data_IF_255070842679
#
_entry.id   IF_255070842679
#
_cell.length_a   1.000
_cell.length_b   1.000
_cell.length_c   1.000
_cell.angle_alpha   90.00
_cell.angle_beta   90.00
_cell.angle_gamma   90.00
#
_symmetry.space_group_name_H-M   'P 1'
#
loop_
_entity.id
_entity.type
_entity.pdbx_description
1 polymer ?
#
# COMPACT_ATOMS: atom_id res chain seq x y z
N UNK A 1 -13.73 24.86 -6.47
CA UNK A 1 -12.78 24.21 -6.07
C UNK A 1 -11.98 23.67 -6.59
N UNK A 2 -13.02 22.47 -7.69
CA UNK A 2 -12.52 21.83 -8.39
C UNK A 2 -12.45 22.55 -10.03
N UNK A 3 -13.56 23.71 -10.38
CA UNK A 3 -13.35 24.93 -11.79
C UNK A 3 -11.61 25.38 -11.64
N UNK A 4 -11.01 25.42 -10.60
CA UNK A 4 -9.69 26.28 -10.62
C UNK A 4 -8.44 25.21 -10.50
N UNK A 5 -8.62 23.43 -10.66
CA UNK A 5 -7.56 22.62 -10.59
C UNK A 5 -6.77 22.68 -12.01
N UNK A 6 -5.74 22.92 -12.26
CA UNK A 6 -4.92 22.85 -12.96
C UNK A 6 -4.22 21.58 -12.86
N UNK A 7 -3.93 21.17 -13.89
CA UNK A 7 -3.40 19.82 -14.37
C UNK A 7 -1.73 19.28 -13.85
N UNK A 8 -1.50 20.63 -13.92
CA UNK A 8 0.17 20.80 -13.79
C UNK A 8 0.60 20.72 -11.99
N UNK A 9 -0.42 20.89 -11.11
CA UNK A 9 -0.20 21.21 -9.72
C UNK A 9 -0.64 19.76 -9.01
N UNK A 10 0.26 19.78 -7.99
CA UNK A 10 -0.30 18.55 -6.71
C UNK A 10 -1.80 19.34 -5.95
N UNK A 11 -2.90 18.74 -5.49
CA UNK A 11 -3.82 19.05 -5.07
C UNK A 11 -3.92 18.41 -3.92
N UNK A 12 -4.30 18.50 -2.81
CA UNK A 12 -4.74 18.11 -1.65
C UNK A 12 -6.01 18.87 -1.10
N UNK A 13 -6.88 17.56 -0.88
CA UNK A 13 -8.45 17.86 -0.71
C UNK A 13 -8.82 16.98 0.64
N UNK A 14 -9.19 18.31 1.24
CA UNK A 14 -9.43 17.68 2.80
C UNK A 14 -11.44 17.81 2.77
N UNK A 15 -11.63 16.45 3.19
CA UNK A 15 -13.08 16.81 3.08
C UNK A 15 -13.81 15.61 4.51
N UNK A 16 -14.21 15.93 4.40
CA UNK A 16 -15.30 15.19 5.99
C UNK A 16 -16.02 14.28 5.53
N UNK A 17 -16.32 13.16 6.17
CA UNK A 17 -17.36 12.13 5.60
C UNK A 17 -18.84 12.61 5.01
N UNK A 18 -18.97 12.29 3.85
CA UNK A 18 -20.56 12.57 3.11
C UNK A 18 -20.39 13.54 2.50
N UNK A 19 -19.24 14.76 2.52
CA UNK A 19 -18.93 15.85 1.69
C UNK A 19 -18.50 16.07 0.74
N UNK A 20 -18.58 14.82 -0.49
CA UNK A 20 -18.50 14.52 -1.69
C UNK A 20 -17.15 14.12 -2.22
N UNK A 21 -16.15 13.97 -1.64
CA UNK A 21 -15.06 13.17 -1.92
C UNK A 21 -15.01 12.57 -3.47
N UNK A 22 -16.00 11.33 -3.39
CA UNK A 22 -15.81 10.53 -4.53
C UNK A 22 -16.86 11.92 -5.77
N UNK A 23 -17.83 12.17 -5.07
CA UNK A 23 -17.88 13.60 -6.52
C UNK A 23 -16.58 14.35 -7.03
N UNK A 24 -16.05 14.49 -5.95
CA UNK A 24 -14.58 15.55 -6.51
C UNK A 24 -13.74 14.39 -7.92
N UNK A 25 -13.83 13.32 -6.92
CA UNK A 25 -12.69 12.46 -8.21
C UNK A 25 -13.59 12.60 -9.33
N UNK A 26 -14.26 11.96 -9.48
CA UNK A 26 -15.18 12.16 -10.51
C UNK A 26 -14.93 13.16 -11.50
N UNK A 27 -15.25 13.83 -10.84
CA UNK A 27 -14.90 15.60 -11.66
C UNK A 27 -14.14 15.62 -12.19
N UNK A 28 -12.84 15.80 -11.70
CA UNK A 28 -11.44 15.49 -11.84
C UNK A 28 -11.47 14.90 -12.76
N UNK A 29 -11.48 13.35 -13.17
CA UNK A 29 -11.47 12.20 -13.61
C UNK A 29 -11.86 12.84 -15.00
N UNK A 30 -13.17 13.16 -15.45
CA UNK A 30 -13.22 14.14 -16.19
C UNK A 30 -12.83 15.58 -16.99
N UNK A 31 -12.10 16.02 -15.91
CA UNK A 31 -11.51 17.40 -16.53
C UNK A 31 -9.89 16.99 -16.93
N UNK A 32 -9.38 15.88 -16.37
CA UNK A 32 -8.57 15.47 -16.90
C UNK A 32 -8.34 14.56 -18.21
N UNK A 33 -9.68 13.96 -19.01
CA UNK A 33 -9.42 13.66 -20.35
C UNK A 33 -9.97 14.85 -21.06
N UNK A 34 -10.85 15.56 -20.59
CA UNK A 34 -10.89 17.03 -21.57
C UNK A 34 -9.76 17.96 -21.59
N UNK A 35 -8.60 17.74 -20.86
CA UNK A 35 -7.30 18.32 -20.87
C UNK A 35 -6.38 17.25 -21.93
N UNK A 36 -6.53 16.46 -22.58
CA UNK A 36 -6.32 15.08 -23.50
C UNK A 36 -5.39 14.24 -22.75
N UNK A 37 -5.82 14.24 -21.50
CA UNK A 37 -4.75 13.17 -20.75
C UNK A 37 -6.00 11.43 -20.60
N UNK A 38 -5.07 10.53 -21.01
CA UNK A 38 -5.78 9.46 -21.49
C UNK A 38 -6.08 8.65 -19.72
N UNK A 39 -7.30 7.88 -19.55
CA UNK A 39 -7.26 7.66 -18.26
C UNK A 39 -6.20 6.34 -18.06
N UNK A 40 -5.84 5.68 -19.14
CA UNK A 40 -4.85 4.68 -18.50
C UNK A 40 -3.34 5.66 -18.38
N UNK A 41 -3.11 7.04 -18.20
CA UNK A 41 -2.14 7.36 -17.85
C UNK A 41 -2.46 8.09 -16.28
N UNK A 42 -3.61 7.58 -15.89
CA UNK A 42 -4.10 8.15 -14.71
C UNK A 42 -4.07 6.63 -13.62
N UNK A 43 -3.44 6.82 -12.43
CA UNK A 43 -3.68 5.68 -11.46
C UNK A 43 -4.47 6.54 -10.35
N UNK A 44 -5.78 5.53 -9.85
CA UNK A 44 -6.58 5.36 -8.96
C UNK A 44 -6.09 4.83 -8.16
N UNK A 45 -5.92 4.82 -6.83
CA UNK A 45 -6.20 4.33 -5.39
C UNK A 45 -6.70 4.60 -4.52
N UNK A 46 -7.24 3.14 -3.79
CA UNK A 46 -7.87 3.26 -2.65
C UNK A 46 -7.57 2.55 -1.44
N UNK A 47 -8.15 2.87 -0.51
CA UNK A 47 -8.07 1.31 0.75
C UNK A 47 -8.35 0.14 0.62
N UNK A 48 -9.28 -0.21 0.01
CA UNK A 48 -10.27 -0.95 0.03
C UNK A 48 -10.54 -2.18 -1.62
N UNK A 49 -10.50 -2.68 -1.80
CA UNK A 49 -10.98 -3.76 -3.18
C UNK A 49 -12.46 -3.25 -3.40
N UNK A 50 -13.11 -3.56 -2.71
CA UNK A 50 -14.66 -2.84 -2.25
C UNK A 50 -14.74 -1.41 -3.22
N UNK A 51 -13.90 -0.79 -2.55
CA UNK A 51 -13.53 1.25 -2.82
C UNK A 51 -13.31 1.22 -4.40
N UNK A 52 -12.38 1.08 -4.78
CA UNK A 52 -11.59 0.59 -5.76
C UNK A 52 -12.77 -0.04 -7.14
N UNK A 53 -13.56 -0.92 -6.40
CA UNK A 53 -14.38 -0.88 -7.29
C UNK A 53 -15.90 -0.29 -7.48
N UNK A 54 -15.98 0.34 -6.29
CA UNK A 54 -17.54 1.65 -6.76
C UNK A 54 -16.45 2.63 -7.18
N UNK A 55 -15.26 3.19 -7.21
CA UNK A 55 -14.35 4.11 -8.22
C UNK A 55 -14.06 4.10 -9.35
N UNK A 56 -14.02 2.48 -9.79
CA UNK A 56 -14.17 2.54 -11.15
C UNK A 56 -15.92 2.52 -11.88
N UNK A 57 -16.80 2.12 -10.92
CA UNK A 57 -18.48 2.14 -11.64
C UNK A 57 -18.23 3.59 -11.81
N UNK A 58 -18.06 4.94 -10.92
CA UNK A 58 -18.53 6.10 -11.02
C UNK A 58 -17.21 6.94 -11.95
N UNK A 59 -16.34 5.88 -11.99
CA UNK A 59 -15.81 6.71 -13.01
C UNK A 59 -16.26 6.55 -14.30
N UNK A 60 -16.62 5.25 -15.21
CA UNK A 60 -17.40 5.17 -15.83
C UNK A 60 -18.83 5.89 -16.24
N UNK A 61 -19.06 6.06 -15.21
CA UNK A 61 -20.60 6.60 -15.10
C UNK A 61 -20.24 7.91 -15.62
N UNK A 62 -19.20 8.89 -15.28
CA UNK A 62 -18.74 10.43 -15.10
C UNK A 62 -18.37 10.54 -16.59
N UNK A 63 -17.70 9.18 -17.31
CA UNK A 63 -17.18 9.18 -18.58
C UNK A 63 -18.64 9.07 -19.64
N UNK A 64 -19.62 8.61 -19.20
CA UNK A 64 -20.39 8.33 -20.01
C UNK A 64 -21.71 9.56 -19.91
N UNK A 65 -22.01 10.09 -18.85
CA UNK A 65 -22.87 11.49 -18.86
C UNK A 65 -21.75 12.35 -19.72
N UNK A 66 -20.78 12.57 -19.23
CA UNK A 66 -19.77 13.54 -19.99
C UNK A 66 -19.93 13.27 -22.04
N UNK A 67 -19.66 11.94 -22.21
CA UNK A 67 -19.95 11.32 -23.44
C UNK A 67 -21.89 12.04 -23.83
N UNK A 68 -22.17 11.50 -23.28
CA UNK A 68 -23.80 12.28 -23.63
C UNK A 68 -24.22 13.21 -23.74
N UNK A 69 -23.90 14.00 -22.85
CA UNK A 69 -23.99 15.37 -22.61
C UNK A 69 -23.21 16.41 -23.68
N UNK A 70 -22.28 16.54 -23.70
CA UNK A 70 -20.83 17.01 -25.01
C UNK A 70 -21.83 16.95 -26.24
N UNK A 71 -22.09 18.25 -26.89
CA UNK A 71 -22.29 18.57 -28.35
C UNK A 71 -20.58 18.34 -29.14
N UNK A 72 -19.64 18.78 -28.48
CA UNK A 72 -18.46 19.12 -29.13
C UNK A 72 -17.83 17.80 -29.86
N UNK A 73 -17.67 17.22 -30.96
CA UNK A 73 -17.09 16.74 -31.56
C UNK A 73 -15.53 15.90 -31.16
N UNK A 74 -14.93 17.07 -30.74
CA UNK A 74 -13.45 16.46 -29.90
C UNK A 74 -13.69 16.19 -28.88
N UNK A 75 -14.36 16.20 -27.95
CA UNK A 75 -14.66 16.05 -26.28
C UNK A 75 -15.14 14.52 -26.35
N UNK A 76 -16.03 14.44 -27.49
CA UNK A 76 -16.53 13.41 -27.64
C UNK A 76 -16.33 11.96 -28.16
N UNK A 77 -15.16 12.29 -28.93
CA UNK A 77 -14.14 11.45 -29.12
C UNK A 77 -13.30 11.08 -27.73
N UNK A 78 -12.87 12.40 -27.07
CA UNK A 78 -12.00 11.89 -26.07
C UNK A 78 -13.23 11.00 -24.96
N UNK A 79 -13.95 10.96 -24.67
CA UNK A 79 -14.58 9.91 -23.58
C UNK A 79 -15.04 9.01 -24.25
N UNK A 80 -15.19 8.72 -25.31
CA UNK A 80 -15.31 7.63 -26.51
C UNK A 80 -14.58 6.59 -25.97
N UNK A 81 -13.04 7.34 -26.39
CA UNK A 81 -11.92 6.48 -25.81
C UNK A 81 -11.90 6.28 -24.04
N UNK A 82 -11.71 7.48 -24.16
CA UNK A 82 -12.01 6.68 -22.00
C UNK A 82 -12.68 5.72 -22.02
N UNK A 83 -14.10 5.60 -22.25
CA UNK A 83 -14.76 4.79 -21.92
C UNK A 83 -14.26 3.18 -22.76
N UNK A 84 -13.77 3.37 -23.59
CA UNK A 84 -12.83 1.71 -24.22
C UNK A 84 -11.71 1.72 -23.34
N UNK A 85 -11.31 2.74 -22.59
CA UNK A 85 -10.28 1.87 -21.88
C UNK A 85 -10.38 2.12 -20.42
N UNK A 86 -11.67 2.31 -19.88
CA UNK A 86 -12.08 2.41 -18.30
C UNK A 86 -11.50 1.16 -17.83
N UNK A 87 -11.31 0.11 -18.56
CA UNK A 87 -11.09 -1.36 -17.92
C UNK A 87 -9.92 -1.69 -17.97
N UNK A 88 -8.81 -1.15 -18.62
CA UNK A 88 -7.27 -0.64 -19.06
C UNK A 88 -6.63 0.19 -17.53
N UNK A 89 -7.77 0.92 -17.34
CA UNK A 89 -7.52 2.20 -16.37
C UNK A 89 -6.88 1.25 -14.63
N UNK A 90 -5.36 1.67 -14.54
CA UNK A 90 -5.21 1.32 -12.80
C UNK A 90 -6.27 1.69 -12.04
N UNK A 91 -7.31 1.27 -11.62
CA UNK A 91 -8.23 1.37 -10.46
C UNK A 91 -8.15 0.55 -9.01
N UNK A 92 -7.37 0.52 -8.61
CA UNK A 92 -7.35 -0.65 -7.29
C UNK A 92 -6.95 -0.32 -5.65
N UNK A 93 -6.09 -0.69 -5.16
CA UNK A 93 -5.53 -0.62 -3.91
C UNK A 93 -3.83 -0.36 -4.14
N UNK A 94 -3.43 0.27 -2.85
CA UNK A 94 -1.72 0.28 -3.09
C UNK A 94 -1.30 -0.65 -3.00
N UNK A 95 -1.47 -2.15 -2.85
CA UNK A 95 -1.51 -3.26 -2.40
C UNK A 95 -1.21 -3.74 -3.87
N UNK A 96 -1.76 -4.03 -4.60
CA UNK A 96 -2.87 -4.39 -5.70
C UNK A 96 -1.88 -3.71 -6.91
N UNK A 97 -1.49 -2.27 -6.81
CA UNK A 97 -0.90 -1.76 -7.63
C UNK A 97 0.37 -1.79 -6.96
N UNK A 98 1.22 -2.62 -6.65
CA UNK A 98 2.23 -2.67 -5.91
C UNK A 98 3.20 -4.17 -6.50
N UNK A 99 1.83 -5.03 -6.33
CA UNK A 99 2.08 -6.24 -6.69
C UNK A 99 1.81 -6.47 -8.39
N UNK A 100 1.01 -5.94 -9.06
CA UNK A 100 1.28 -5.27 -10.33
C UNK A 100 2.63 -4.49 -10.99
N UNK A 101 3.00 -3.66 -9.87
CA UNK A 101 4.09 -3.27 -10.83
C UNK A 101 5.64 -4.19 -10.28
N UNK A 102 5.67 -4.65 -9.34
CA UNK A 102 6.40 -5.92 -9.30
C UNK A 102 6.14 -7.61 -10.07
N UNK A 103 5.20 -7.84 -10.44
CA UNK A 103 4.99 -8.33 -11.86
C UNK A 103 5.40 -7.65 -13.45
N UNK A 104 4.97 -6.76 -13.54
CA UNK A 104 4.99 -5.50 -14.80
C UNK A 104 6.72 -5.45 -15.55
N UNK A 105 7.55 -5.26 -14.19
CA UNK A 105 8.59 -4.69 -13.89
C UNK A 105 9.75 -5.35 -13.07
N UNK A 106 9.90 -6.67 -12.77
CA UNK A 106 10.16 -7.51 -11.95
C UNK A 106 11.66 -7.23 -11.89
N UNK A 107 12.31 -7.26 -13.66
CA UNK A 107 13.88 -7.15 -13.67
C UNK A 107 13.94 -5.81 -13.01
N UNK A 108 13.60 -4.66 -13.22
CA UNK A 108 13.61 -3.02 -13.23
C UNK A 108 13.57 -2.70 -11.62
N UNK A 109 13.08 -3.64 -10.44
CA UNK A 109 12.36 -3.92 -9.63
C UNK A 109 13.71 -4.67 -8.71
N UNK A 110 14.62 -5.48 -9.53
CA UNK A 110 15.42 -6.09 -8.68
C UNK A 110 14.39 -7.50 -8.13
N UNK A 111 13.21 -7.50 -8.42
CA UNK A 111 12.88 -9.22 -7.75
C UNK A 111 12.73 -10.33 -8.51
N UNK A 112 12.65 -11.68 -8.24
CA UNK A 112 12.40 -12.68 -8.00
C UNK A 112 10.99 -12.94 -8.92
N UNK A 113 10.96 -13.21 -9.85
CA UNK A 113 9.17 -13.49 -10.60
C UNK A 113 8.98 -14.71 -10.36
N UNK A 114 7.19 -14.52 -10.18
CA UNK A 114 6.21 -15.79 -9.24
C UNK A 114 6.28 -15.67 -7.72
N UNK A 115 6.52 -14.67 -7.22
CA UNK A 115 6.93 -14.77 -5.34
C UNK A 115 5.26 -15.11 -5.28
N UNK A 116 4.70 -16.12 -4.45
CA UNK A 116 3.30 -16.41 -4.19
C UNK A 116 3.38 -15.59 -2.63
N UNK A 117 1.83 -15.19 -3.06
CA UNK A 117 1.26 -14.40 -1.52
C UNK A 117 1.60 -15.23 -0.27
N UNK A 118 2.24 -14.88 0.70
CA UNK A 118 2.36 -15.92 2.22
C UNK A 118 1.03 -15.60 2.45
N UNK A 119 0.34 -17.18 2.97
CA UNK A 119 -1.00 -17.50 4.15
C UNK A 119 -0.59 -17.29 5.07
N UNK A 120 -1.78 -17.10 6.15
CA UNK A 120 -1.89 -17.39 7.52
C UNK A 120 -1.39 -18.58 8.21
N UNK A 121 -1.58 -19.60 7.38
CA UNK A 121 -1.09 -21.29 7.60
C UNK A 121 0.38 -21.13 8.00
N UNK A 122 1.04 -20.47 6.82
CA UNK A 122 2.81 -20.42 6.93
C UNK A 122 3.20 -19.90 8.12
N UNK A 123 2.63 -18.92 8.69
CA UNK A 123 2.59 -18.20 9.65
C UNK A 123 2.28 -18.59 11.23
N UNK A 124 1.46 -19.43 11.09
CA UNK A 124 0.87 -20.09 12.09
C UNK A 124 1.36 -21.53 12.20
N UNK A 125 2.07 -22.22 11.35
CA UNK A 125 2.96 -23.06 11.66
C UNK A 125 4.34 -23.10 11.78
N UNK A 126 4.74 -21.66 11.36
CA UNK A 126 6.08 -21.07 11.80
C UNK A 126 5.80 -21.16 13.49
N UNK A 127 4.95 -20.52 13.90
CA UNK A 127 4.65 -20.18 15.42
C UNK A 127 4.95 -21.21 16.15
N UNK A 128 3.77 -22.14 15.62
CA UNK A 128 3.62 -23.08 16.38
C UNK A 128 4.98 -24.14 16.26
N UNK A 129 5.78 -24.13 15.44
CA UNK A 129 6.71 -24.91 15.39
C UNK A 129 7.85 -24.29 16.47
N UNK A 130 8.18 -22.95 16.73
CA UNK A 130 8.80 -22.32 17.26
C UNK A 130 8.68 -22.16 19.10
N UNK A 131 7.34 -22.63 19.00
CA UNK A 131 6.47 -22.59 20.46
C UNK A 131 7.26 -24.39 21.01
N UNK A 132 6.78 -25.54 20.14
CA UNK A 132 7.03 -26.87 20.43
C UNK A 132 8.42 -27.08 20.53
N UNK A 133 9.26 -26.17 20.01
CA UNK A 133 10.69 -27.03 19.96
C UNK A 133 11.43 -26.06 20.48
N UNK A 134 11.53 -24.24 20.71
CA UNK A 134 12.34 -24.11 21.58
C UNK A 134 11.40 -22.86 22.72
N UNK A 135 10.64 -22.56 23.24
CA UNK A 135 9.64 -21.93 23.87
C UNK A 135 8.72 -22.32 24.87
N UNK A 136 8.75 -24.01 24.43
CA UNK A 136 7.52 -24.41 25.53
C UNK A 136 7.33 -24.40 27.12
N UNK A 137 8.98 -24.48 27.55
CA UNK A 137 8.91 -24.28 28.85
C UNK A 137 8.77 -23.01 29.92
N UNK A 138 8.98 -21.97 28.64
CA UNK A 138 9.13 -20.54 28.93
C UNK A 138 8.31 -20.15 28.75
N UNK A 139 6.65 -20.92 28.28
CA UNK A 139 5.31 -20.00 28.40
C UNK A 139 4.42 -21.15 28.94
N UNK A 140 4.94 -22.43 29.69
CA UNK A 140 3.99 -23.12 30.46
C UNK A 140 2.74 -22.19 31.32
N UNK A 141 3.19 -21.13 31.84
CA UNK A 141 2.19 -19.92 32.45
C UNK A 141 1.81 -19.31 32.64
N UNK A 142 2.21 -18.63 31.20
CA UNK A 142 1.80 -17.50 30.36
C UNK A 142 0.72 -17.56 29.36
N UNK A 143 -0.98 -17.02 28.90
CA UNK A 143 -1.77 -17.08 28.00
C UNK A 143 -0.89 -17.14 26.67
N UNK A 144 -1.09 -18.12 25.79
CA UNK A 144 -0.63 -18.53 24.50
C UNK A 144 -1.13 -18.29 23.60
N UNK A 145 -2.97 -18.19 23.61
CA UNK A 145 -3.03 -17.08 22.78
C UNK A 145 -3.04 -15.86 22.69
N UNK A 146 -2.73 -15.38 23.73
CA UNK A 146 -2.69 -14.04 23.45
C UNK A 146 -1.19 -13.55 22.93
N UNK A 147 0.08 -14.65 23.41
CA UNK A 147 1.01 -14.74 23.17
C UNK A 147 1.83 -14.82 21.51
N UNK A 148 0.54 -16.16 21.19
CA UNK A 148 0.65 -16.42 19.44
C UNK A 148 -0.48 -15.07 18.47
N UNK A 149 -1.00 -14.60 19.18
CA UNK A 149 -1.51 -12.71 18.59
C UNK A 149 -0.44 -12.08 18.57
N UNK A 150 0.23 -11.90 20.11
CA UNK A 150 1.18 -10.60 19.14
C UNK A 150 2.14 -11.19 18.34
N UNK A 151 2.53 -12.67 19.17
CA UNK A 151 3.43 -12.96 17.56
C UNK A 151 3.41 -13.15 15.94
N UNK A 152 2.26 -13.17 15.77
CA UNK A 152 1.50 -12.97 14.67
C UNK A 152 1.48 -11.70 13.81
N UNK A 153 0.90 -10.83 14.95
CA UNK A 153 0.89 -9.58 14.22
C UNK A 153 2.01 -8.92 14.49
N UNK A 154 3.30 -8.97 15.01
CA UNK A 154 5.11 -9.00 14.97
C UNK A 154 5.25 -8.53 13.88
N UNK A 155 4.80 -10.76 13.21
CA UNK A 155 5.05 -10.37 11.43
C UNK A 155 4.31 -10.02 10.26
N UNK A 156 3.06 -8.99 10.90
CA UNK A 156 2.87 -8.29 9.94
C UNK A 156 3.43 -6.33 10.26
N UNK A 157 4.21 -6.73 11.08
CA UNK A 157 4.93 -5.34 11.45
C UNK A 157 5.74 -4.61 10.78
N UNK A 158 5.82 -2.82 10.40
CA UNK A 158 6.97 -3.27 9.52
C UNK A 158 8.41 -2.56 10.23
N UNK A 159 8.21 -2.73 11.37
CA UNK A 159 9.29 -2.69 12.39
C UNK A 159 9.23 -3.93 13.18
N UNK A 160 9.65 -4.77 13.13
CA UNK A 160 9.88 -5.99 14.04
C UNK A 160 10.39 -5.73 15.58
N UNK A 161 11.32 -4.88 15.41
CA UNK A 161 12.03 -4.67 16.73
C UNK A 161 11.32 -3.26 17.38
N UNK A 162 9.80 -3.04 17.52
CA UNK A 162 8.93 -2.34 17.96
C UNK A 162 9.03 -2.95 19.41
N UNK A 163 9.82 -2.66 20.31
CA UNK A 163 9.41 -3.13 21.51
C UNK A 163 8.26 -2.98 22.20
N UNK A 164 7.54 -4.38 22.58
CA UNK A 164 6.15 -3.91 23.30
C UNK A 164 6.24 -3.45 24.72
N UNK A 165 6.88 -2.31 24.75
CA UNK A 165 7.10 -1.43 26.11
C UNK A 165 5.31 -1.38 26.65
N UNK A 166 4.92 -2.46 27.26
CA UNK A 166 3.38 -2.45 28.32
C UNK A 166 3.25 -1.36 28.99
N UNK A 167 2.55 -0.54 28.79
CA UNK A 167 1.76 0.51 29.87
C UNK A 167 1.64 -0.17 31.07
N UNK A 168 2.44 -0.22 31.79
CA UNK A 168 2.08 -0.33 32.91
C UNK A 168 2.79 0.47 34.51
N UNK A 169 1.91 0.93 35.19
CA UNK A 169 2.25 2.11 36.42
C UNK A 169 3.43 0.48 36.64
N UNK A 170 4.93 1.45 37.29
CA UNK A 170 6.54 1.21 37.58
C UNK A 170 6.21 0.14 38.98
N UNK A 171 5.40 0.08 39.82
CA UNK A 171 5.16 -0.47 40.80
C UNK A 171 3.66 -1.47 41.17
N UNK A 172 2.98 -1.71 40.54
CA UNK A 172 1.53 -2.45 40.14
C UNK A 172 2.04 -3.79 40.92
N UNK A 173 1.42 -4.14 41.71
CA UNK A 173 1.86 -5.03 42.27
C UNK A 173 0.55 -6.05 41.57
N UNK A 174 0.02 -5.91 40.65
CA UNK A 174 -1.66 -6.79 40.19
C UNK A 174 -0.91 -7.84 39.68
N UNK A 175 -0.97 -9.23 40.00
CA UNK A 175 -1.06 -10.15 39.41
C UNK A 175 -1.55 -9.96 38.05
N UNK A 176 -2.26 -9.72 36.99
CA UNK A 176 -2.76 -9.10 35.86
C UNK A 176 -1.48 -8.78 35.17
N UNK A 177 -0.73 -7.13 35.97
CA UNK A 177 0.21 -6.60 35.51
C UNK A 177 1.34 -7.04 35.29
N UNK A 178 1.90 -8.32 36.20
CA UNK A 178 2.92 -8.69 36.54
C UNK A 178 2.63 -10.28 35.19
N UNK A 179 1.61 -10.49 34.59
CA UNK A 179 1.17 -11.47 33.85
C UNK A 179 1.95 -10.73 32.30
N UNK A 180 1.06 -9.53 32.04
CA UNK A 180 1.40 -8.72 31.18
C UNK A 180 3.06 -8.87 30.99
N UNK A 181 3.76 -8.03 32.19
CA UNK A 181 4.69 -7.94 31.97
C UNK A 181 5.84 -8.97 31.48
N UNK A 182 5.42 -10.17 31.80
CA UNK A 182 6.01 -11.65 31.36
C UNK A 182 5.87 -11.74 30.07
N UNK A 183 4.63 -11.30 29.83
CA UNK A 183 4.51 -11.97 28.11
C UNK A 183 4.88 -10.81 27.46
N UNK A 184 5.13 -9.33 27.74
CA UNK A 184 6.04 -8.62 27.04
C UNK A 184 7.55 -8.88 26.93
N UNK A 185 8.12 -9.11 27.97
CA UNK A 185 9.48 -9.74 27.99
C UNK A 185 9.74 -11.08 27.19
N UNK A 186 8.83 -12.13 27.47
CA UNK A 186 8.88 -13.07 26.33
C UNK A 186 9.25 -12.52 25.12
N UNK A 187 7.75 -12.10 24.44
CA UNK A 187 7.67 -10.77 23.03
C UNK A 187 9.52 -10.57 22.63
N UNK A 188 9.43 -9.52 23.38
CA UNK A 188 10.53 -8.50 22.97
C UNK A 188 11.97 -9.43 22.70
N UNK A 189 12.05 -10.21 23.36
CA UNK A 189 13.13 -11.83 23.91
C UNK A 189 12.90 -12.56 22.12
N UNK A 190 12.00 -12.82 21.81
CA UNK A 190 11.96 -13.63 20.82
C UNK A 190 11.89 -13.13 19.62
N UNK A 191 10.70 -12.17 19.18
CA UNK A 191 10.33 -11.89 18.12
C UNK A 191 11.50 -11.50 17.57
N UNK A 192 13.08 -11.26 17.24
CA UNK A 192 14.08 -11.33 16.76
C UNK A 192 14.30 -11.91 15.85
N UNK A 193 14.23 -13.26 16.42
CA UNK A 193 14.76 -14.96 15.82
C UNK A 193 13.41 -14.93 15.39
N UNK A 194 12.33 -14.92 15.64
CA UNK A 194 10.64 -15.29 15.10
C UNK A 194 10.83 -14.33 13.83
N UNK A 195 11.47 -13.46 13.76
CA UNK A 195 11.46 -13.04 12.39
C UNK A 195 12.82 -13.26 11.14
N UNK A 196 13.40 -13.33 11.74
CA UNK A 196 14.64 -14.60 11.14
C UNK A 196 14.32 -15.66 10.41
N UNK A 197 13.55 -16.40 11.38
CA UNK A 197 12.92 -17.79 11.12
C UNK A 197 11.74 -17.29 10.07
N UNK A 198 10.77 -16.69 9.94
CA UNK A 198 10.19 -15.94 9.30
C UNK A 198 10.74 -15.38 7.55
N UNK A 199 11.74 -14.99 7.45
CA UNK A 199 12.68 -14.44 6.37
C UNK A 199 12.86 -15.33 5.35
N UNK A 200 13.92 -16.34 6.56
CA UNK A 200 14.17 -17.61 6.32
C UNK A 200 13.38 -19.16 5.48
N UNK A 201 12.07 -18.87 6.25
CA UNK A 201 10.95 -19.65 5.74
C UNK A 201 10.09 -18.77 4.21
N UNK A 202 10.05 -17.75 4.37
CA UNK A 202 9.56 -16.84 2.70
C UNK A 202 10.29 -17.40 1.74
N UNK A 203 11.59 -16.88 1.78
CA UNK A 203 12.58 -17.43 0.70
C UNK A 203 12.14 -19.09 0.14
N UNK A 204 12.61 -20.01 1.77
CA UNK A 204 12.30 -21.39 1.40
C UNK A 204 10.95 -21.93 0.48
N UNK A 205 10.17 -20.88 0.92
CA UNK A 205 8.71 -21.55 0.01
C UNK A 205 8.36 -20.48 -0.76
N UNK A 206 9.59 -19.68 -1.12
CA UNK A 206 8.97 -18.82 -2.52
C UNK A 206 8.06 -17.50 -2.50
N UNK A 207 7.99 -16.94 -1.61
CA UNK A 207 6.71 -16.26 -1.02
C UNK A 207 6.93 -15.28 -0.61
N UNK A 208 5.98 -13.99 0.12
CA UNK A 208 5.99 -12.66 0.13
C UNK A 208 4.72 -11.72 0.65
N UNK A 209 4.87 -11.25 1.73
CA UNK A 209 4.02 -10.68 2.37
C UNK A 209 3.62 -9.28 1.50
N UNK A 210 1.83 -8.66 1.60
CA UNK A 210 2.17 -7.76 0.73
C UNK A 210 2.91 -6.41 1.55
N UNK A 211 3.61 -6.35 2.81
CA UNK A 211 4.50 -5.20 3.43
C UNK A 211 5.57 -5.69 2.50
N UNK A 212 6.25 -6.80 2.24
CA UNK A 212 7.55 -7.00 1.56
C UNK A 212 7.32 -6.62 -0.33
N UNK A 213 5.94 -6.53 -0.56
CA UNK A 213 5.56 -5.64 -2.15
C UNK A 213 5.91 -4.34 -1.53
N UNK A 214 5.15 -3.73 -0.86
CA UNK A 214 5.17 -2.10 -0.99
C UNK A 214 6.88 -2.04 -0.60
N UNK A 215 7.54 -2.74 0.41
CA UNK A 215 9.11 -2.33 0.73
C UNK A 215 9.79 -3.19 -0.32
N UNK A 216 9.57 -3.91 -1.56
CA UNK A 216 10.69 -3.76 -2.32
C UNK A 216 9.99 -2.62 -3.43
N UNK A 217 9.22 -2.32 -4.15
CA UNK A 217 8.71 -1.23 -4.46
C UNK A 217 9.44 0.41 -4.49
N UNK A 218 9.29 0.42 -2.59
CA UNK A 218 10.16 1.40 -2.52
C UNK A 218 11.35 1.21 -2.58
N UNK A 219 12.25 0.44 -2.38
CA UNK A 219 13.50 -0.07 -2.32
C UNK A 219 14.17 -0.14 -4.20
N UNK A 220 13.29 0.01 -4.77
CA UNK A 220 13.73 0.04 -6.33
C UNK A 220 13.35 1.37 -6.33
N UNK A 221 12.38 2.45 -5.99
CA UNK A 221 11.98 3.23 -6.82
C UNK A 221 12.47 4.59 -5.94
N UNK A 222 13.31 4.39 -4.26
CA UNK A 222 14.00 5.55 -3.67
C UNK A 222 14.52 4.92 -2.46
N UNK A 223 15.43 4.12 -2.98
CA UNK A 223 16.49 3.32 -1.96
C UNK A 223 16.66 3.90 -0.90
N UNK A 224 16.90 3.31 0.39
CA UNK A 224 16.73 3.95 1.72
C UNK A 224 15.89 4.72 2.00
N UNK A 225 14.67 4.89 1.58
CA UNK A 225 14.25 6.48 1.03
C UNK A 225 14.52 7.67 0.47
N UNK A 226 15.61 7.88 0.00
CA UNK A 226 16.94 8.69 -0.04
C UNK A 226 16.33 9.19 -1.67
N UNK A 227 15.55 10.18 -1.98
CA UNK A 227 15.91 11.07 -3.44
C UNK A 227 17.12 11.13 -4.03
N UNK A 228 17.04 10.22 -5.14
CA UNK A 228 18.02 10.53 -6.13
C UNK A 228 17.89 11.19 -7.01
N UNK A 229 19.37 11.76 -7.40
CA UNK A 229 19.22 12.95 -8.58
C UNK A 229 18.51 12.53 -9.78
N UNK A 230 19.69 11.20 -9.85
CA UNK A 230 19.04 10.14 -11.09
C UNK A 230 18.14 9.04 -10.85
N UNK A 231 16.51 9.40 -11.63
CA UNK A 231 15.67 8.54 -10.87
C UNK A 231 16.15 7.18 -11.61
N UNK A 232 15.39 6.16 -10.56
CA UNK A 232 15.98 4.22 -10.50
C UNK A 232 14.99 4.07 -11.97
N UNK A 233 15.29 3.04 -12.69
CA UNK A 233 14.95 2.70 -13.86
C UNK A 233 13.43 2.18 -12.99
N UNK A 234 12.91 1.54 -12.40
CA UNK A 234 11.96 1.78 -12.00
C UNK A 234 11.01 2.79 -11.91
N UNK A 235 11.28 3.96 -11.46
CA UNK A 235 11.23 5.35 -11.27
C UNK A 235 10.80 5.97 -12.45
N UNK A 236 11.85 5.78 -13.41
CA UNK A 236 11.24 6.16 -14.75
C UNK A 236 10.26 5.53 -15.51
N UNK A 237 10.23 4.47 -15.21
CA UNK A 237 8.89 2.94 -16.31
C UNK A 237 7.76 3.96 -15.19
N UNK A 238 7.69 3.82 -14.40
CA UNK A 238 6.85 4.23 -13.53
C UNK A 238 5.97 5.25 -14.28
N UNK A 239 6.84 6.59 -13.93
CA UNK A 239 7.01 8.19 -14.64
C UNK A 239 6.20 8.11 -16.45
N UNK A 240 6.59 6.90 -16.72
CA UNK A 240 6.44 7.20 -18.53
C UNK A 240 4.83 6.64 -18.26
N UNK A 241 4.53 5.79 -17.10
CA UNK A 241 3.41 4.91 -17.38
C UNK A 241 2.12 5.57 -16.95
N UNK A 242 2.57 6.72 -15.68
CA UNK A 242 1.62 7.05 -14.86
C UNK A 242 1.54 8.46 -14.98
N UNK A 243 0.99 9.53 -15.38
CA UNK A 243 1.17 11.09 -15.04
C UNK A 243 0.41 11.95 -14.14
N UNK A 244 -0.63 10.85 -13.26
CA UNK A 244 -0.98 11.36 -12.37
C UNK A 244 -1.37 9.95 -11.52
N UNK A 245 -1.31 10.62 -9.79
CA UNK A 245 -1.96 9.79 -8.77
C UNK A 245 -2.98 10.42 -8.34
N UNK A 246 -4.55 9.45 -7.93
CA UNK A 246 -5.31 10.10 -7.36
C UNK A 246 -5.67 9.17 -6.25
N UNK A 247 -5.23 9.56 -4.92
CA UNK A 247 -5.24 8.71 -3.93
C UNK A 247 -6.57 9.17 -2.79
N UNK A 248 -7.35 8.08 -3.13
CA UNK A 248 -8.45 8.28 -1.63
C UNK A 248 -8.08 7.74 -0.69
N UNK A 249 -8.42 8.01 0.70
CA UNK A 249 -8.20 7.75 2.12
C UNK A 249 -6.57 8.02 2.38
N UNK A 250 -6.37 8.81 1.89
CA UNK A 250 -4.64 9.51 1.97
C UNK A 250 -4.42 9.72 3.66
N UNK A 251 -4.88 9.45 4.24
CA UNK A 251 -4.57 9.58 5.79
C UNK A 251 -4.22 8.32 6.42
N UNK A 252 -4.85 7.23 5.60
CA UNK A 252 -4.09 6.04 5.93
C UNK A 252 -2.66 5.17 5.50
N UNK A 253 -2.40 6.26 4.55
CA UNK A 253 -0.75 5.78 4.07
C UNK A 253 0.23 6.06 4.77
N UNK A 254 0.96 5.09 5.04
CA UNK A 254 2.31 4.90 5.42
C UNK A 254 3.46 5.28 4.98
N UNK A 255 4.88 5.37 5.69
CA UNK A 255 5.90 6.24 4.90
C UNK A 255 6.13 5.63 4.00
N UNK A 256 6.52 4.30 4.00
CA UNK A 256 7.05 3.52 2.81
C UNK A 256 6.10 3.66 1.49
N UNK A 257 4.69 3.33 1.46
CA UNK A 257 3.73 4.07 0.82
C UNK A 257 4.04 5.04 0.16
N UNK A 258 3.98 6.42 0.73
CA UNK A 258 4.23 8.03 1.08
C UNK A 258 5.44 8.11 0.10
N UNK A 259 6.71 7.38 0.22
CA UNK A 259 8.13 7.94 -0.18
C UNK A 259 7.92 6.97 -1.81
N UNK A 260 7.07 5.94 -1.73
CA UNK A 260 7.03 5.58 -3.40
C UNK A 260 5.95 6.89 -4.14
N UNK A 261 4.87 7.52 -4.10
CA UNK A 261 4.30 7.90 -4.44
C UNK A 261 5.25 9.84 -4.64
N UNK A 262 6.08 9.98 -3.68
CA UNK A 262 6.52 11.35 -3.36
C UNK A 262 7.70 11.02 -4.42
N UNK A 263 8.14 10.10 -4.35
CA UNK A 263 9.53 9.95 -5.79
C UNK A 263 8.84 9.81 -7.15
N UNK A 264 7.92 9.13 -7.05
CA UNK A 264 7.59 8.80 -8.29
C UNK A 264 6.93 10.19 -9.48
N UNK A 265 5.59 11.20 -8.46
CA UNK A 265 5.10 11.69 -8.55
C UNK A 265 5.24 13.63 -8.04
N UNK A 266 5.68 14.03 -7.15
CA UNK A 266 6.18 14.63 -6.59
C UNK A 266 7.56 15.31 -6.98
N UNK A 267 8.27 14.56 -7.08
CA UNK A 267 9.60 14.97 -7.28
C UNK A 267 10.29 14.89 -8.44
N UNK A 268 9.47 14.68 -9.72
CA UNK A 268 9.56 14.41 -11.12
C UNK A 268 9.96 15.56 -11.51
N UNK A 269 9.53 16.92 -10.70
CA UNK A 269 9.87 18.33 -10.92
C UNK A 269 10.98 18.71 -10.81
N UNK A 270 11.82 18.90 -11.93
CA UNK A 270 13.02 19.42 -12.28
C UNK A 270 11.80 20.80 -12.40
N UNK A 271 12.81 21.65 -11.67
CA UNK A 271 12.32 23.58 -11.86
C UNK A 271 12.73 23.53 -13.25
N UNK A 272 11.62 23.64 -13.42
CA UNK A 272 11.75 24.63 -14.47
C UNK A 272 10.67 26.30 -14.37
#
# INVERSE_FOLDING_TARGET
KIENFKTNKNLFIEASAGTGKTYTIRKISAKLVRAGIPLSKVLFLTYTEKAAGEMKDRVRAEMQECYDNTTDIYEKKLFANALQNVDNTVIGTIHSFCQKTLHDFAYEANVAFNLENANDNLKNDLIDKMIRDNWRDSISDLDLKKIKSILKDSLESWNPEILFTPLIEENSKKEDDIKKLLIADFCAKNIPNLYKEWEKKKTESNTQTFNDMIFAVREAVCPHGKFLKEPTLLCKKLRENYKIAIIDEFQDTNQYQWDIFKTVFLESKENN
#
